data_IF_336469874512
#
_entry.id   IF_336469874512
#
_cell.length_a   1.000
_cell.length_b   1.000
_cell.length_c   1.000
_cell.angle_alpha   90.00
_cell.angle_beta   90.00
_cell.angle_gamma   90.00
#
_symmetry.space_group_name_H-M   'P 1'
#
loop_
_entity.id
_entity.type
_entity.pdbx_description
1 polymer ?
#
# COMPACT_ATOMS: atom_id res chain seq x y z
N UNK A 1 22.96 6.64 -6.01
CA UNK A 1 22.43 5.28 -6.41
C UNK A 1 21.01 5.87 -7.66
N UNK A 2 21.30 5.29 -8.79
CA UNK A 2 20.49 6.05 -9.62
C UNK A 2 19.57 5.33 -10.25
N UNK A 3 18.67 5.89 -11.07
CA UNK A 3 17.48 5.47 -11.82
C UNK A 3 16.00 6.02 -11.11
N UNK A 4 15.53 6.77 -11.79
CA UNK A 4 14.01 7.04 -12.89
C UNK A 4 13.23 5.98 -12.55
N UNK A 5 12.05 6.26 -12.54
CA UNK A 5 10.63 5.90 -13.50
C UNK A 5 10.14 7.14 -13.25
N UNK A 6 10.08 8.16 -13.95
CA UNK A 6 8.64 8.84 -14.96
C UNK A 6 8.02 7.76 -15.69
N UNK A 7 6.36 6.90 -15.08
CA UNK A 7 5.58 6.53 -15.71
C UNK A 7 4.39 6.91 -15.71
N UNK A 8 3.66 7.29 -16.58
CA UNK A 8 2.58 7.96 -16.93
C UNK A 8 1.16 7.31 -16.29
N UNK A 9 0.12 7.87 -15.61
CA UNK A 9 -0.69 7.57 -14.33
C UNK A 9 -1.65 6.08 -15.27
N UNK A 10 -1.16 4.81 -14.61
CA UNK A 10 -2.74 4.18 -14.24
C UNK A 10 -3.16 4.27 -13.28
N UNK A 11 -4.71 3.76 -13.22
CA UNK A 11 -5.11 4.41 -12.05
C UNK A 11 -4.45 3.95 -10.73
N UNK A 12 -3.66 4.60 -10.24
CA UNK A 12 -2.85 4.25 -9.20
C UNK A 12 -2.93 4.50 -7.96
N UNK A 13 -3.28 2.29 -7.49
CA UNK A 13 -3.64 2.06 -6.13
C UNK A 13 -3.49 3.50 -5.08
N UNK A 14 -4.24 3.43 -4.28
CA UNK A 14 -4.62 4.39 -2.94
C UNK A 14 -3.55 4.19 -2.11
N UNK A 15 -3.00 2.42 -1.79
CA UNK A 15 -1.76 2.26 -1.05
C UNK A 15 -0.79 2.38 -1.59
N UNK A 16 -0.74 2.31 -3.34
CA UNK A 16 0.94 2.31 -3.72
C UNK A 16 0.88 4.02 -3.71
N UNK A 17 -0.01 4.92 -3.80
CA UNK A 17 0.51 6.56 -3.31
C UNK A 17 1.09 6.60 -2.61
N UNK A 18 0.01 6.57 -1.48
CA UNK A 18 0.58 6.33 0.04
C UNK A 18 1.90 6.16 0.09
N UNK A 19 2.82 4.90 -0.32
CA UNK A 19 3.89 4.43 0.22
C UNK A 19 4.62 4.61 -0.73
N UNK A 20 4.54 5.25 -2.01
CA UNK A 20 5.20 6.17 -2.70
C UNK A 20 5.94 7.32 -2.19
N UNK A 21 4.74 8.18 -1.64
CA UNK A 21 5.61 9.14 -0.95
C UNK A 21 6.21 9.13 0.33
N UNK A 22 6.62 7.72 0.87
CA UNK A 22 7.19 7.55 1.66
C UNK A 22 8.40 6.65 1.14
N UNK A 23 8.45 6.77 0.16
CA UNK A 23 9.77 6.10 -0.25
C UNK A 23 9.64 5.01 0.11
N UNK A 24 8.86 3.95 -0.05
CA UNK A 24 8.88 2.31 0.73
C UNK A 24 8.15 1.56 -0.48
N UNK A 25 9.26 0.72 -0.45
CA UNK A 25 8.83 -0.61 -1.68
C UNK A 25 7.48 -1.22 -0.34
N UNK A 26 7.20 -2.35 -2.02
CA UNK A 26 5.98 -3.13 -1.51
C UNK A 26 6.57 -3.73 -0.27
N UNK A 27 7.72 -4.68 -0.75
CA UNK A 27 8.34 -6.02 0.62
C UNK A 27 8.57 -4.45 1.52
N UNK A 28 9.44 -3.75 1.57
CA UNK A 28 9.95 -2.60 2.73
C UNK A 28 8.04 -2.86 3.93
N UNK A 29 7.33 -2.15 3.20
CA UNK A 29 5.96 -2.16 4.01
C UNK A 29 4.89 -3.05 4.00
N UNK A 30 5.22 -4.06 3.26
CA UNK A 30 4.76 -5.64 4.20
C UNK A 30 5.04 -6.09 4.87
N UNK A 31 6.89 -5.74 4.93
CA UNK A 31 7.27 -6.49 6.00
C UNK A 31 7.04 -6.00 7.08
N UNK A 32 6.91 -4.82 7.75
CA UNK A 32 6.87 -3.88 8.28
C UNK A 32 5.12 -4.30 8.83
N UNK A 33 4.41 -4.31 7.90
CA UNK A 33 3.20 -4.04 8.42
C UNK A 33 2.67 -6.23 9.01
N UNK A 34 3.41 -6.96 8.67
CA UNK A 34 3.69 -8.39 9.04
C UNK A 34 2.51 -9.04 7.94
N UNK A 35 2.63 -8.14 6.91
CA UNK A 35 2.04 -9.10 5.77
C UNK A 35 2.28 -9.68 4.95
N UNK A 36 1.88 -10.85 4.72
CA UNK A 36 2.47 -11.28 3.11
C UNK A 36 2.90 -10.83 2.20
N UNK A 37 3.95 -10.56 1.62
CA UNK A 37 4.43 -9.50 -0.04
C UNK A 37 3.44 -9.60 -1.20
N UNK A 38 3.09 -11.35 -1.03
CA UNK A 38 2.08 -11.75 -2.51
C UNK A 38 0.23 -11.17 -1.89
N UNK A 39 0.04 -10.97 -0.60
CA UNK A 39 -1.17 -10.36 -0.14
C UNK A 39 -1.10 -9.48 -0.39
N UNK A 40 -0.55 -8.55 -0.18
CA UNK A 40 -0.19 -7.35 -0.11
C UNK A 40 0.08 -6.46 -1.75
N UNK A 41 0.50 -7.07 -2.63
CA UNK A 41 0.45 -6.78 -4.11
C UNK A 41 -0.73 -7.13 -4.60
N UNK A 42 -1.29 -8.21 -4.44
CA UNK A 42 -2.91 -8.11 -4.65
C UNK A 42 -3.60 -7.42 -4.17
N UNK A 43 -3.73 -6.52 -2.88
CA UNK A 43 -4.48 -5.42 -2.64
C UNK A 43 -4.15 -3.94 -3.47
N UNK A 44 -2.85 -3.94 -4.03
CA UNK A 44 -2.56 -2.68 -4.82
C UNK A 44 -3.00 -3.33 -6.45
N UNK A 45 -2.93 -4.15 -6.31
CA UNK A 45 -3.72 -4.71 -7.87
C UNK A 45 -4.62 -4.37 -8.19
N UNK A 46 -5.74 -4.85 -6.95
CA UNK A 46 -7.12 -4.88 -6.66
C UNK A 46 -7.51 -6.24 -6.93
N UNK A 47 -6.54 -7.02 -6.83
CA UNK A 47 -6.90 -8.84 -7.72
C UNK A 47 -7.59 -9.38 -5.86
N UNK A 48 -7.49 -8.56 -4.66
CA UNK A 48 -7.78 -9.07 -3.58
C UNK A 48 -8.62 -7.79 -2.60
N UNK A 49 -9.96 -8.15 -1.87
CA UNK A 49 -10.52 -7.04 -1.16
C UNK A 49 -9.29 -7.26 0.03
N UNK A 50 -8.85 -5.94 0.47
CA UNK A 50 -8.33 -5.92 1.40
C UNK A 50 -9.18 -6.41 3.01
N UNK A 51 -8.03 -7.57 3.72
CA UNK A 51 -8.94 -7.86 4.72
C UNK A 51 -7.75 -7.70 5.99
N UNK A 52 -7.06 -6.62 6.04
CA UNK A 52 -6.35 -6.87 7.30
C UNK A 52 -7.23 -6.96 8.46
N UNK A 53 -5.63 -7.68 9.37
CA UNK A 53 -6.23 -7.83 10.87
C UNK A 53 -6.08 -6.46 11.48
N UNK A 54 -6.64 -5.91 12.80
CA UNK A 54 -6.64 -5.01 13.71
C UNK A 54 -5.26 -4.74 14.02
N UNK A 55 -4.17 -5.72 14.27
CA UNK A 55 -2.73 -5.09 14.28
C UNK A 55 -1.86 -4.50 12.75
N UNK A 56 -2.55 -5.10 11.70
CA UNK A 56 -2.28 -4.60 10.49
C UNK A 56 -2.23 -3.75 9.90
N UNK A 57 -3.78 -3.18 10.50
CA UNK A 57 -4.05 -2.03 9.98
C UNK A 57 -3.47 -0.81 11.23
N UNK A 58 -3.22 -1.51 12.50
CA UNK A 58 -2.48 -0.44 13.12
C UNK A 58 -1.12 -0.67 12.55
N UNK A 59 -0.30 -0.87 12.31
CA UNK A 59 0.97 -1.15 11.29
C UNK A 59 0.97 -0.17 10.23
N UNK A 60 -0.26 -0.43 9.34
CA UNK A 60 -0.77 0.11 8.11
C UNK A 60 -0.73 1.61 8.72
N UNK A 61 -1.40 1.97 9.50
CA UNK A 61 -1.73 3.47 9.94
C UNK A 61 0.07 4.21 10.22
N UNK A 62 0.18 3.58 11.41
CA UNK A 62 2.23 4.12 12.18
C UNK A 62 2.84 4.18 10.54
N UNK A 63 2.82 2.68 9.70
CA UNK A 63 4.22 3.40 8.62
C UNK A 63 3.64 4.07 8.11
N UNK A 64 2.38 4.32 7.44
CA UNK A 64 1.60 5.00 6.78
C UNK A 64 1.96 6.67 6.89
N UNK A 65 2.22 6.60 8.74
CA UNK A 65 2.12 8.29 9.01
C UNK A 65 0.43 8.46 9.08
N UNK A 66 -0.53 7.80 8.62
CA UNK A 66 -2.15 8.67 8.23
C UNK A 66 -3.27 7.27 9.31
N UNK A 67 -4.29 8.58 9.92
CA UNK A 67 -4.85 7.84 10.59
C UNK A 67 -5.75 6.71 10.26
N UNK A 68 -6.32 5.82 10.63
CA UNK A 68 -7.35 5.02 10.11
C UNK A 68 -8.61 5.48 9.35
N UNK A 69 -8.99 6.84 9.40
CA UNK A 69 -10.28 7.45 8.93
C UNK A 69 -9.68 8.14 7.42
N UNK A 70 -8.04 7.66 7.56
CA UNK A 70 -7.11 8.55 5.93
C UNK A 70 -6.89 6.85 5.01
N UNK A 71 -6.78 6.09 5.79
CA UNK A 71 -6.98 5.09 4.84
C UNK A 71 -7.91 4.63 4.08
N UNK A 72 -7.88 4.45 2.92
CA UNK A 72 -8.56 4.09 1.59
C UNK A 72 -9.46 2.82 1.82
N UNK A 73 -11.07 3.45 1.49
CA UNK A 73 -11.55 1.62 1.47
C UNK A 73 -11.27 0.52 0.95
N UNK A 74 -10.49 1.52 -0.32
CA UNK A 74 -9.98 0.06 -1.39
C UNK A 74 -8.39 0.65 -1.46
N UNK A 75 -7.74 -0.30 -1.39
CA UNK A 75 -6.42 -0.14 -1.76
C UNK A 75 -5.84 -0.62 -3.02
N UNK A 76 -7.37 -1.35 -3.86
CA UNK A 76 -6.92 -1.66 -5.61
C UNK A 76 -7.07 -0.21 -6.61
N UNK A 77 -6.50 -0.20 -7.99
CA UNK A 77 -7.38 0.97 -8.45
C UNK A 77 -8.58 1.08 -8.56
N UNK A 78 -9.06 2.59 -8.72
CA UNK A 78 -10.51 2.41 -8.65
C UNK A 78 -11.25 2.05 -10.12
N UNK A 79 -11.80 1.20 -10.44
CA UNK A 79 -12.10 0.84 -11.79
C UNK A 79 -13.95 1.71 -11.58
#
# INVERSE_FOLDING_TARGET
>A
MPESSTKEPKPESALKQLRDRLGLTQEELSRRCGIPLRTYVRWETGEATPRPTIPQVKALCRELGVAIEELPDEFGPRS
#
